data_IF_520101982958
#
_entry.id   IF_520101982958
#
_cell.length_a   1.000
_cell.length_b   1.000
_cell.length_c   1.000
_cell.angle_alpha   90.00
_cell.angle_beta   90.00
_cell.angle_gamma   90.00
#
_symmetry.space_group_name_H-M   'P 1'
#
loop_
_entity.id
_entity.type
_entity.pdbx_description
1 polymer ?
#
# COMPACT_ATOMS: atom_id res chain seq x y z
N UNK A 1 1.38 -8.61 30.77
CA UNK A 1 2.22 -8.91 29.72
C UNK A 1 3.11 -8.53 29.00
N UNK A 2 4.73 -8.15 28.66
CA UNK A 2 4.90 -7.18 27.61
C UNK A 2 4.64 -7.80 26.62
N UNK A 3 3.92 -6.85 25.47
CA UNK A 3 3.44 -7.16 24.27
C UNK A 3 4.99 -7.29 23.12
N UNK A 4 5.64 -8.19 22.84
CA UNK A 4 7.04 -7.87 22.20
C UNK A 4 6.15 -7.56 20.95
N UNK A 5 5.29 -7.94 20.10
CA UNK A 5 5.12 -7.45 18.57
C UNK A 5 4.00 -6.94 18.80
N UNK A 6 3.31 -5.64 18.28
CA UNK A 6 2.30 -4.90 17.76
C UNK A 6 2.08 -5.18 16.50
N UNK A 7 0.75 -6.42 16.18
CA UNK A 7 0.76 -6.58 15.16
C UNK A 7 -1.04 -5.83 14.66
N UNK A 8 -1.11 -5.61 13.35
CA UNK A 8 -1.69 -4.78 12.70
C UNK A 8 -3.50 -4.63 13.27
N UNK A 9 -3.77 -6.39 13.54
CA UNK A 9 -5.18 -6.67 13.75
C UNK A 9 -5.63 -6.20 15.18
N UNK A 10 -4.54 -6.06 15.96
CA UNK A 10 -4.66 -5.83 17.45
C UNK A 10 -4.72 -4.00 17.35
N UNK A 11 -3.85 -3.29 16.78
CA UNK A 11 -4.14 -2.06 16.79
C UNK A 11 -5.26 -1.45 16.08
N UNK A 12 -5.89 -2.54 15.19
CA UNK A 12 -7.14 -1.90 14.54
C UNK A 12 -8.41 -1.94 15.48
N UNK A 13 -8.25 -3.37 16.37
CA UNK A 13 -9.08 -3.57 17.49
C UNK A 13 -8.88 -2.73 18.68
N UNK A 14 -8.08 -2.41 18.88
CA UNK A 14 -8.10 -1.06 20.49
C UNK A 14 -8.71 0.21 19.60
N UNK A 15 -8.04 0.47 18.18
CA UNK A 15 -8.18 1.87 17.96
C UNK A 15 -9.87 1.83 17.88
N UNK A 16 -10.62 0.85 16.92
CA UNK A 16 -11.80 1.04 16.43
C UNK A 16 -13.09 0.05 17.66
N UNK A 17 -12.49 -0.79 18.66
CA UNK A 17 -13.46 -1.14 19.66
C UNK A 17 -13.61 -2.82 18.81
N UNK A 18 -13.34 -3.16 17.64
CA UNK A 18 -13.82 -4.44 16.96
C UNK A 18 -12.79 -4.48 15.70
N UNK A 19 -13.06 -5.94 15.40
CA UNK A 19 -11.77 -6.35 14.42
C UNK A 19 -12.17 -5.75 12.86
N UNK A 20 -11.17 -5.36 12.28
CA UNK A 20 -11.57 -4.46 11.04
C UNK A 20 -10.77 -5.26 9.88
N UNK A 21 -11.52 -5.33 9.13
CA UNK A 21 -11.01 -5.78 7.89
C UNK A 21 -10.30 -5.07 6.85
N UNK A 22 -9.65 -5.15 5.89
CA UNK A 22 -9.05 -4.70 4.45
C UNK A 22 -10.35 -5.49 2.99
N UNK A 23 -11.54 -4.59 2.53
CA UNK A 23 -11.56 -4.77 1.38
C UNK A 23 -10.49 -4.34 0.39
N UNK A 24 -10.08 -5.46 -0.63
CA UNK A 24 -9.15 -5.20 -1.80
C UNK A 24 -9.87 -4.69 -2.97
N UNK A 25 -9.49 -3.46 -3.29
CA UNK A 25 -10.31 -2.43 -4.50
C UNK A 25 -9.39 -2.14 -5.68
N UNK A 26 -9.52 -2.50 -7.02
CA UNK A 26 -9.00 -2.04 -7.92
C UNK A 26 -9.44 -0.91 -9.02
N UNK A 27 -8.57 0.54 -8.84
CA UNK A 27 -8.80 1.51 -8.99
C UNK A 27 -8.73 1.71 -10.46
N UNK A 28 -8.48 0.91 -11.65
CA UNK A 28 -8.26 0.74 -12.83
C UNK A 28 -6.98 1.24 -12.88
N UNK A 29 -5.87 0.98 -12.30
CA UNK A 29 -5.03 2.30 -12.33
C UNK A 29 -3.83 1.39 -13.14
N UNK A 30 -2.53 1.70 -13.87
CA UNK A 30 -1.52 1.18 -14.01
C UNK A 30 -0.13 1.65 -12.99
N UNK A 31 0.85 1.20 -13.45
CA UNK A 31 2.29 1.22 -12.58
C UNK A 31 3.68 2.30 -13.90
N UNK A 32 4.02 2.98 -13.09
CA UNK A 32 5.09 3.84 -14.39
C UNK A 32 6.30 3.01 -15.27
N UNK A 33 6.56 1.45 -13.80
CA UNK A 33 7.52 0.69 -14.48
C UNK A 33 7.05 -0.62 -15.56
N UNK A 34 5.93 -0.44 -15.30
CA UNK A 34 5.06 -1.43 -16.48
C UNK A 34 4.58 -0.32 -18.03
N UNK A 35 4.31 0.81 -18.03
CA UNK A 35 3.62 1.22 -19.06
C UNK A 35 4.61 2.20 -20.00
N UNK A 36 5.99 2.11 -19.76
CA UNK A 36 7.14 2.54 -20.55
C UNK A 36 7.30 4.02 -20.15
N UNK A 37 6.53 4.48 -19.42
CA UNK A 37 7.27 5.80 -18.34
C UNK A 37 8.50 5.80 -17.62
N UNK A 38 8.64 4.68 -16.52
CA UNK A 38 10.57 4.48 -15.79
C UNK A 38 10.82 3.32 -16.71
N UNK A 39 9.95 2.11 -17.22
CA UNK A 39 10.72 1.10 -17.46
C UNK A 39 9.51 0.34 -18.42
N UNK A 40 9.48 -0.97 -18.59
CA UNK A 40 9.05 -1.99 -19.46
C UNK A 40 8.37 -2.87 -18.30
N UNK A 41 7.61 -3.57 -18.24
CA UNK A 41 7.61 -5.55 -17.84
C UNK A 41 7.21 -5.27 -16.55
N UNK A 42 6.94 -4.05 -15.70
CA UNK A 42 7.26 -4.31 -14.19
C UNK A 42 8.14 -5.12 -13.71
N UNK A 43 8.00 -5.08 -12.10
CA UNK A 43 8.87 -5.64 -11.11
C UNK A 43 8.88 -7.09 -11.55
N UNK A 44 10.05 -7.36 -11.41
CA UNK A 44 10.29 -9.64 -11.42
C UNK A 44 9.59 -10.07 -10.82
N UNK A 45 9.06 -9.75 -9.57
CA UNK A 45 8.49 -10.14 -9.01
C UNK A 45 6.60 -10.31 -8.70
N UNK A 46 6.15 -9.28 -9.57
CA UNK A 46 5.19 -9.09 -9.55
C UNK A 46 4.28 -9.52 -11.16
N UNK A 47 3.15 -10.21 -10.38
CA UNK A 47 2.24 -11.01 -12.07
C UNK A 47 1.96 -9.88 -12.77
N UNK A 48 1.22 -10.33 -13.71
CA UNK A 48 0.91 -9.73 -14.83
C UNK A 48 -0.28 -8.97 -14.52
N UNK A 49 -1.32 -9.42 -13.53
CA UNK A 49 -2.16 -8.67 -12.81
C UNK A 49 -1.55 -7.51 -12.04
N UNK A 50 -0.60 -7.38 -11.99
CA UNK A 50 0.36 -6.82 -10.48
C UNK A 50 0.39 -7.21 -9.11
N UNK A 51 -0.53 -7.27 -8.79
CA UNK A 51 -0.31 -7.67 -7.00
C UNK A 51 -1.92 -7.53 -6.74
N UNK A 52 -2.93 -7.65 -7.81
CA UNK A 52 -4.42 -7.65 -7.86
C UNK A 52 -5.36 -8.77 -8.14
N UNK A 53 -4.89 -10.24 -8.19
CA UNK A 53 -4.69 -11.39 -8.40
C UNK A 53 -6.36 -11.74 -7.55
N UNK A 54 -6.43 -10.91 -6.88
CA UNK A 54 -7.55 -11.25 -5.63
C UNK A 54 -8.64 -9.80 -5.74
N UNK A 55 -8.77 -9.42 -6.80
CA UNK A 55 -9.47 -7.85 -6.90
C UNK A 55 -10.53 -8.53 -7.62
N UNK A 56 -11.98 -7.72 -7.54
CA UNK A 56 -12.98 -7.63 -8.53
C UNK A 56 -13.35 -7.50 -9.44
N UNK A 57 -12.50 -7.31 -10.10
CA UNK A 57 -11.80 -6.57 -11.46
C UNK A 57 -12.22 -5.32 -12.33
N UNK A 58 -11.63 -5.08 -13.01
CA UNK A 58 -10.75 -3.41 -13.35
C UNK A 58 -12.66 -2.36 -13.86
N UNK A 59 -13.49 -2.92 -14.26
CA UNK A 59 -14.92 -3.02 -15.06
C UNK A 59 -15.86 -2.53 -14.09
N UNK A 60 -15.94 -2.84 -13.09
CA UNK A 60 -17.17 -1.97 -11.93
C UNK A 60 -16.38 -1.19 -11.01
N UNK A 61 -17.53 -0.34 -10.70
CA UNK A 61 -17.64 0.98 -9.63
C UNK A 61 -16.51 0.25 -8.23
N UNK A 62 -16.33 1.30 -7.92
CA UNK A 62 -15.65 1.15 -6.39
C UNK A 62 -16.43 0.64 -5.07
N UNK A 63 -18.07 1.33 -5.38
CA UNK A 63 -18.65 0.91 -4.64
C UNK A 63 -19.26 -0.73 -4.72
N UNK A 64 -19.49 -1.19 -6.12
CA UNK A 64 -19.94 -2.66 -6.21
C UNK A 64 -18.46 -3.93 -5.63
N UNK A 65 -17.23 -3.27 -5.97
CA UNK A 65 -15.71 -3.79 -5.45
C UNK A 65 -16.21 -4.24 -4.01
N UNK A 66 -16.31 -3.27 -3.46
CA UNK A 66 -17.00 -2.71 -2.11
C UNK A 66 -17.81 -4.54 -1.64
N UNK A 67 -19.13 -3.83 -2.42
CA UNK A 67 -20.02 -5.01 -1.49
C UNK A 67 -19.77 -6.32 -2.08
N UNK A 68 -18.84 -7.09 -3.05
CA UNK A 68 -18.51 -8.08 -3.15
C UNK A 68 -17.98 -8.55 -2.39
N UNK A 69 -16.70 -7.55 -1.82
CA UNK A 69 -15.54 -7.99 -1.06
C UNK A 69 -15.99 -7.54 -0.01
N UNK A 70 -17.13 -7.69 0.53
CA UNK A 70 -17.46 -7.59 1.97
C UNK A 70 -18.33 -9.61 2.03
N UNK A 71 -19.29 -9.24 1.06
CA UNK A 71 -19.51 -10.53 1.00
C UNK A 71 -18.81 -11.89 0.75
N UNK A 72 -17.91 -11.55 0.01
CA UNK A 72 -16.58 -12.84 0.37
C UNK A 72 -16.11 -12.99 1.94
N UNK A 73 -15.75 -11.74 2.56
CA UNK A 73 -15.15 -12.21 3.78
C UNK A 73 -16.78 -12.23 5.11
N UNK A 74 -17.77 -11.77 4.56
CA UNK A 74 -19.13 -12.18 5.76
C UNK A 74 -19.51 -13.51 6.17
N UNK A 75 -18.32 -14.51 5.63
CA UNK A 75 -18.87 -15.41 5.96
C UNK A 75 -17.21 -15.86 7.55
N UNK A 76 -16.32 -15.29 7.26
CA UNK A 76 -15.22 -15.18 8.13
C UNK A 76 -15.23 -14.02 8.90
N UNK A 77 -15.89 -12.96 9.00
CA UNK A 77 -16.64 -11.61 9.71
C UNK A 77 -18.25 -11.13 9.88
N UNK A 78 -18.43 -10.95 11.00
CA UNK A 78 -19.37 -10.41 11.22
C UNK A 78 -19.67 -8.99 11.78
N UNK A 79 -18.45 -8.41 11.72
CA UNK A 79 -18.58 -6.49 11.94
C UNK A 79 -19.11 -6.27 10.83
N UNK A 80 -19.06 -4.93 10.97
CA UNK A 80 -19.63 -3.91 9.80
C UNK A 80 -18.96 -2.65 9.34
N UNK A 81 -17.89 -2.69 10.05
CA UNK A 81 -16.51 -1.68 9.69
C UNK A 81 -15.55 -2.19 9.07
N UNK A 82 -14.87 -1.38 8.05
CA UNK A 82 -13.58 -2.07 6.63
C UNK A 82 -12.90 -1.09 6.38
N UNK A 83 -11.87 -1.37 5.54
CA UNK A 83 -10.84 -0.47 5.20
C UNK A 83 -10.96 -0.58 3.42
N UNK A 84 -11.19 0.21 2.98
CA UNK A 84 -11.36 0.36 1.55
C UNK A 84 -9.34 0.28 1.34
N UNK A 85 -9.30 -0.62 0.71
CA UNK A 85 -7.74 -1.47 0.66
C UNK A 85 -7.73 -1.12 -1.03
N UNK A 86 -7.02 0.28 -1.64
CA UNK A 86 -6.32 0.01 -2.83
C UNK A 86 -5.02 -0.10 -3.25
N UNK A 87 -4.99 -1.71 -3.57
CA UNK A 87 -3.78 -3.00 -3.53
C UNK A 87 -2.98 -2.71 -4.83
N UNK A 88 -3.68 -2.50 -5.51
CA UNK A 88 -3.21 -3.38 -7.13
C UNK A 88 -2.40 -2.11 -7.97
N UNK A 89 -1.32 -2.12 -8.05
CA UNK A 89 -0.36 -1.23 -8.97
C UNK A 89 -0.18 -0.16 -8.53
N UNK A 90 0.14 1.32 -8.75
CA UNK A 90 0.34 2.46 -8.38
C UNK A 90 -0.63 3.28 -8.21
N UNK A 91 -1.48 3.33 -7.23
CA UNK A 91 -2.48 3.50 -6.58
C UNK A 91 -2.50 5.42 -6.77
N UNK A 92 -1.37 5.86 -7.04
CA UNK A 92 -1.28 7.41 -6.91
C UNK A 92 -0.93 7.61 -8.14
N UNK A 93 -0.80 7.02 -9.24
CA UNK A 93 -0.60 7.37 -10.36
C UNK A 93 -1.67 7.52 -11.47
N UNK A 94 -2.03 8.65 -11.26
CA UNK A 94 -3.22 9.03 -12.43
C UNK A 94 -3.63 10.61 -12.16
N UNK A 95 -4.22 11.18 -13.06
CA UNK A 95 -4.71 12.36 -12.61
C UNK A 95 -5.51 12.81 -11.22
N UNK A 96 -4.44 13.93 -10.80
CA UNK A 96 -5.28 13.78 -9.23
C UNK A 96 -7.01 14.18 -8.47
N UNK A 97 -7.82 14.87 -10.12
CA UNK A 97 -9.31 14.76 -9.66
C UNK A 97 -9.50 13.17 -9.92
N UNK A 98 -9.12 12.13 -10.91
CA UNK A 98 -9.49 10.71 -10.78
C UNK A 98 -8.99 10.56 -9.51
N UNK A 99 -8.11 10.49 -9.00
CA UNK A 99 -7.76 9.69 -7.61
C UNK A 99 -9.00 10.68 -6.11
N UNK A 100 -9.17 11.98 -6.85
CA UNK A 100 -9.98 11.78 -5.25
C UNK A 100 -11.79 11.28 -5.65
N UNK A 101 -11.67 11.48 -7.38
CA UNK A 101 -13.19 10.80 -7.64
C UNK A 101 -13.55 9.44 -6.78
N UNK A 102 -12.40 8.48 -7.06
CA UNK A 102 -12.46 6.69 -6.27
C UNK A 102 -12.50 6.50 -4.87
N UNK A 103 -11.24 7.66 -4.22
CA UNK A 103 -11.12 7.39 -2.84
C UNK A 103 -12.42 7.82 -2.16
N UNK A 104 -12.88 9.00 -2.93
CA UNK A 104 -13.85 9.83 -2.37
C UNK A 104 -15.54 8.77 -2.10
N UNK A 105 -14.88 7.98 -3.41
CA UNK A 105 -16.64 7.02 -3.98
C UNK A 105 -16.87 5.70 -2.94
N UNK A 106 -15.00 5.83 -2.50
CA UNK A 106 -14.87 4.43 -1.51
C UNK A 106 -15.83 4.90 0.01
N UNK A 107 -14.80 6.25 0.33
CA UNK A 107 -15.49 6.93 1.46
C UNK A 107 -16.73 7.09 1.97
N UNK A 108 -17.72 7.42 0.82
CA UNK A 108 -18.78 7.46 0.45
C UNK A 108 -19.87 6.13 1.21
N UNK A 109 -19.21 4.91 1.17
CA UNK A 109 -19.87 3.73 1.21
C UNK A 109 -19.73 3.46 2.76
N UNK A 110 -21.00 3.20 3.40
CA UNK A 110 -21.61 3.58 4.83
C UNK A 110 -20.83 2.60 5.78
N UNK A 111 -19.95 1.61 4.83
CA UNK A 111 -19.70 0.61 5.71
C UNK A 111 -17.77 0.85 5.50
N UNK A 112 -17.13 1.71 5.39
CA UNK A 112 -16.11 1.77 4.64
C UNK A 112 -15.65 3.24 5.82
N UNK A 113 -14.45 2.94 7.08
CA UNK A 113 -14.22 3.77 7.83
C UNK A 113 -12.82 4.14 7.93
N UNK A 114 -12.11 3.98 6.84
CA UNK A 114 -10.70 4.31 6.59
C UNK A 114 -10.49 3.79 4.92
N UNK A 115 -9.47 4.44 4.58
CA UNK A 115 -8.59 4.31 3.71
C UNK A 115 -7.06 3.41 3.42
N UNK A 116 -6.65 2.44 2.71
CA UNK A 116 -4.92 2.04 2.98
C UNK A 116 -4.77 2.20 0.91
N UNK A 117 -3.89 2.73 0.78
CA UNK A 117 -3.42 3.06 -0.54
C UNK A 117 -1.91 2.85 -0.52
N UNK A 118 -1.48 1.53 -1.59
CA UNK A 118 -0.39 1.03 -1.81
C UNK A 118 -0.15 2.00 -3.47
N UNK A 119 0.95 2.58 -3.07
CA UNK A 119 1.92 2.99 -4.07
C UNK A 119 3.38 3.21 -4.03
N UNK A 120 4.25 3.49 -5.15
CA UNK A 120 5.14 4.22 -5.46
C UNK A 120 5.98 5.15 -4.46
N UNK A 121 7.08 5.17 -4.08
CA UNK A 121 7.58 6.71 -3.45
C UNK A 121 7.70 7.49 -4.53
N UNK A 122 7.94 7.02 -5.85
CA UNK A 122 8.32 8.30 -7.03
C UNK A 122 7.15 8.65 -7.23
N UNK A 123 5.84 8.26 -6.80
CA UNK A 123 4.18 8.57 -7.67
C UNK A 123 3.81 9.35 -6.32
N UNK A 124 4.34 10.19 -5.47
CA UNK A 124 3.78 10.92 -4.66
C UNK A 124 4.45 12.30 -5.07
N UNK A 125 3.52 13.26 -5.94
CA UNK A 125 3.82 14.29 -6.62
C UNK A 125 3.27 15.37 -5.46
N UNK A 126 2.92 16.16 -5.18
CA UNK A 126 3.01 17.61 -4.75
C UNK A 126 0.96 17.76 -4.34
N UNK A 127 0.68 17.79 -5.34
CA UNK A 127 -1.14 17.55 -5.33
C UNK A 127 -1.33 16.31 -5.12
N UNK A 128 -0.94 15.31 -5.61
CA UNK A 128 -1.08 13.77 -4.72
C UNK A 128 -0.90 13.74 -3.07
N UNK A 129 0.06 15.17 -2.82
CA UNK A 129 0.21 14.81 -1.04
C UNK A 129 -0.42 15.94 -0.63
N UNK A 130 -0.60 16.52 -1.37
CA UNK A 130 -2.14 17.75 -0.49
C UNK A 130 -3.32 16.90 -0.41
N UNK A 131 -3.79 16.36 -1.79
CA UNK A 131 -5.05 15.48 -1.47
C UNK A 131 -5.07 14.48 -0.27
N UNK A 132 -4.02 13.84 -0.12
CA UNK A 132 -3.66 12.77 0.67
C UNK A 132 -3.81 13.09 1.92
N UNK A 133 -3.03 14.51 2.52
CA UNK A 133 -3.33 15.34 4.01
C UNK A 133 -4.32 15.91 3.67
N UNK A 134 -5.14 16.22 3.00
CA UNK A 134 -6.96 16.62 3.30
C UNK A 134 -7.75 15.12 3.77
N UNK A 135 -7.69 14.30 2.92
CA UNK A 135 -8.18 12.95 3.60
C UNK A 135 -7.54 12.54 4.86
N UNK A 136 -6.46 12.63 5.18
CA UNK A 136 -5.54 12.23 6.35
C UNK A 136 -6.49 12.71 7.67
N UNK A 137 -7.08 14.27 7.21
CA UNK A 137 -8.01 14.81 7.98
C UNK A 137 -9.07 14.42 8.60
N UNK A 138 -9.78 13.94 7.28
CA UNK A 138 -11.24 13.28 7.63
C UNK A 138 -11.93 12.32 7.61
N UNK A 139 -10.64 10.77 7.30
CA UNK A 139 -10.73 9.46 7.44
C UNK A 139 -9.14 8.44 8.03
N UNK A 140 -9.13 7.51 8.82
CA UNK A 140 -8.28 6.88 9.09
C UNK A 140 -7.60 6.63 7.62
N UNK A 141 -6.40 7.16 7.55
CA UNK A 141 -5.96 6.82 6.29
C UNK A 141 -4.35 6.47 6.53
N UNK A 142 -3.67 5.17 5.83
CA UNK A 142 -2.77 4.96 5.44
C UNK A 142 -2.22 4.90 4.29
N UNK A 143 -0.41 4.55 3.66
CA UNK A 143 0.31 4.77 2.75
C UNK A 143 0.93 3.24 3.19
N UNK A 144 0.76 2.41 1.88
CA UNK A 144 1.78 1.22 1.97
C UNK A 144 2.66 1.56 0.69
N UNK A 145 3.74 1.47 1.18
CA UNK A 145 5.22 1.80 0.27
C UNK A 145 5.78 0.91 0.04
N UNK A 146 6.42 0.42 -1.37
CA UNK A 146 7.02 -0.64 -1.28
C UNK A 146 8.69 -0.23 -0.93
N UNK A 147 9.43 -0.39 -0.41
CA UNK A 147 10.79 -0.52 -0.22
C UNK A 147 11.48 -1.81 -1.09
N UNK A 148 10.92 -3.01 -0.94
CA UNK A 148 11.68 -4.18 -0.73
C UNK A 148 12.78 -4.72 -0.49
N UNK A 149 14.20 -4.07 -0.37
CA UNK A 149 15.08 -3.99 0.08
C UNK A 149 15.89 -2.51 -0.10
N UNK A 150 17.37 -2.29 0.52
CA UNK A 150 17.84 -1.39 0.30
C UNK A 150 18.79 -1.33 -0.05
N UNK A 151 19.12 -2.12 -0.81
CA UNK A 151 20.05 -2.90 -1.55
C UNK A 151 19.64 -2.43 -3.30
N UNK A 152 20.14 -1.45 -3.33
CA UNK A 152 20.19 -0.67 -4.78
C UNK A 152 20.49 -2.06 -6.56
N UNK A 153 21.26 -2.03 -5.98
CA UNK A 153 21.59 -3.62 -7.00
C UNK A 153 20.70 -5.12 -6.84
N UNK A 154 20.24 -5.13 -6.03
CA UNK A 154 19.55 -6.13 -5.77
C UNK A 154 17.96 -5.35 -6.55
N UNK A 155 17.98 -4.16 -5.46
CA UNK A 155 16.77 -3.31 -6.45
C UNK A 155 16.87 -3.29 -7.87
N UNK A 156 17.65 -2.79 -8.68
CA UNK A 156 17.96 -2.99 -9.89
C UNK A 156 17.77 -4.56 -10.62
N UNK A 157 18.67 -5.31 -10.15
CA UNK A 157 17.94 -6.79 -10.55
C UNK A 157 16.58 -6.78 -10.77
N UNK A 158 15.90 -6.57 -9.68
CA UNK A 158 13.97 -7.00 -10.03
C UNK A 158 13.36 -5.79 -10.78
N UNK A 159 14.11 -4.95 -11.36
CA UNK A 159 13.49 -3.80 -11.86
C UNK A 159 13.00 -3.08 -11.02
N UNK A 160 12.89 -2.43 -9.93
CA UNK A 160 12.11 -1.78 -9.27
C UNK A 160 11.83 0.00 -9.51
N UNK A 161 13.38 0.28 -10.46
CA UNK A 161 12.83 1.30 -11.40
C UNK A 161 12.88 2.84 -10.47
N UNK A 162 13.55 2.69 -9.37
CA UNK A 162 13.39 4.08 -8.24
C UNK A 162 15.06 3.59 -7.42
N UNK A 163 15.81 4.04 -6.92
CA UNK A 163 16.99 4.49 -5.88
C UNK A 163 16.41 4.34 -4.51
N UNK A 164 16.88 4.04 -3.33
CA UNK A 164 16.47 3.99 -1.71
C UNK A 164 16.09 5.34 -1.33
N UNK A 165 16.95 6.46 -2.10
CA UNK A 165 17.01 7.95 -1.59
C UNK A 165 15.50 8.64 -2.20
N UNK A 166 14.57 8.06 -3.15
CA UNK A 166 13.62 8.29 -3.35
C UNK A 166 12.75 7.79 -2.77
N UNK A 167 12.67 7.08 -1.89
CA UNK A 167 12.27 6.25 -0.47
C UNK A 167 12.14 6.99 0.41
N UNK A 168 13.33 7.27 0.92
CA UNK A 168 13.91 8.36 1.92
C UNK A 168 13.07 9.96 1.96
N UNK A 169 13.07 10.59 0.38
CA UNK A 169 12.90 11.39 0.35
C UNK A 169 10.95 11.70 0.61
N UNK A 170 10.07 10.09 0.12
CA UNK A 170 8.93 9.91 0.23
C UNK A 170 8.32 10.38 1.53
N UNK A 171 9.17 9.58 2.17
CA UNK A 171 8.82 9.36 3.92
C UNK A 171 9.00 10.78 4.98
N UNK A 172 10.05 11.34 4.36
CA UNK A 172 10.11 12.32 4.83
C UNK A 172 8.97 13.55 4.71
N UNK A 173 8.54 13.82 3.51
CA UNK A 173 7.15 14.41 3.12
C UNK A 173 6.13 14.00 3.78
N UNK A 174 5.73 12.25 3.62
CA UNK A 174 4.39 12.03 4.26
C UNK A 174 4.36 12.32 5.98
N UNK A 175 5.76 12.11 6.79
CA UNK A 175 6.17 12.48 7.93
C UNK A 175 5.83 13.89 8.48
N UNK A 176 6.33 14.08 7.62
CA UNK A 176 5.82 16.31 7.65
C UNK A 176 4.29 16.34 8.01
N UNK A 177 3.57 15.70 6.88
CA UNK A 177 2.20 15.78 6.59
C UNK A 177 1.24 14.73 7.97
N UNK A 178 2.19 14.35 9.02
CA UNK A 178 1.38 13.23 9.98
C UNK A 178 0.63 12.18 9.47
N UNK A 179 0.67 11.66 8.08
CA UNK A 179 0.48 10.79 7.19
C UNK A 179 1.15 9.49 7.63
N UNK A 180 0.43 8.20 8.33
CA UNK A 180 0.71 6.84 8.39
C UNK A 180 1.07 6.61 7.29
N UNK A 181 2.36 5.64 7.13
CA UNK A 181 2.87 4.71 5.88
C UNK A 181 3.41 3.42 6.57
N UNK A 182 2.61 2.50 5.92
CA UNK A 182 3.72 0.76 6.09
C UNK A 182 4.64 0.95 5.00
N UNK A 183 5.77 0.31 5.66
CA UNK A 183 7.06 -0.19 4.51
C UNK A 183 6.66 -1.93 4.47
N UNK A 184 6.63 -2.15 2.84
CA UNK A 184 6.97 -2.94 2.72
C UNK A 184 8.15 -4.01 2.34
N UNK A 185 8.56 -5.11 2.79
CA UNK A 185 9.95 -6.21 2.70
C UNK A 185 9.50 -6.94 2.19
N UNK A 186 10.75 -7.76 0.84
CA UNK A 186 10.25 -8.51 0.43
C UNK A 186 11.89 -9.72 1.20
N UNK A 187 11.49 -10.48 1.95
CA UNK A 187 12.65 -11.42 2.83
C UNK A 187 12.88 -12.41 1.57
N UNK A 188 14.23 -13.08 1.21
CA UNK A 188 14.52 -13.87 0.19
C UNK A 188 15.61 -13.46 -1.34
N UNK A 189 14.97 -12.21 -1.47
CA UNK A 189 15.10 -12.13 -2.45
C UNK A 189 16.61 -12.40 -3.21
N UNK A 190 16.87 -12.90 -4.54
CA UNK A 190 18.17 -12.92 -5.56
C UNK A 190 19.07 -12.27 -5.25
N UNK A 191 20.25 -12.74 -4.99
CA UNK A 191 21.24 -11.56 -4.57
C UNK A 191 21.31 -11.13 -2.97
N UNK A 192 19.88 -11.02 -2.60
CA UNK A 192 19.91 -10.83 -1.47
C UNK A 192 21.40 -11.33 -0.39
N UNK A 193 21.92 -10.62 0.81
CA UNK A 193 23.14 -10.59 1.25
C UNK A 193 22.63 -11.17 3.13
N UNK A 194 23.02 -11.96 3.81
CA UNK A 194 22.72 -11.87 5.25
C UNK A 194 22.46 -11.23 5.64
N UNK A 195 21.57 -10.53 6.16
CA UNK A 195 21.25 -8.95 7.18
C UNK A 195 20.54 -7.90 6.29
N UNK A 196 20.26 -8.02 4.86
CA UNK A 196 20.05 -7.24 4.31
C UNK A 196 18.75 -6.48 4.25
N UNK A 197 17.60 -7.74 4.81
CA UNK A 197 16.49 -7.79 4.96
C UNK A 197 16.12 -7.06 6.40
N UNK A 198 17.18 -7.15 7.39
CA UNK A 198 17.44 -6.28 9.20
C UNK A 198 17.98 -4.80 8.72
N UNK A 199 18.75 -4.67 7.98
CA UNK A 199 19.01 -3.37 7.51
C UNK A 199 18.18 -2.36 7.10
N UNK A 200 17.25 -3.06 6.24
CA UNK A 200 16.07 -2.58 5.44
C UNK A 200 15.22 -2.54 6.17
N UNK A 201 14.80 -3.01 7.65
CA UNK A 201 14.05 -2.84 8.63
C UNK A 201 14.61 -1.63 9.50
N UNK A 202 15.61 -1.47 9.80
CA UNK A 202 16.14 -0.54 10.63
C UNK A 202 16.33 0.67 10.06
N UNK A 203 16.40 1.04 8.33
CA UNK A 203 16.48 1.86 7.82
C UNK A 203 14.91 2.76 7.55
N UNK A 204 14.02 0.98 7.32
CA UNK A 204 12.71 1.72 7.14
C UNK A 204 12.27 2.58 9.19
N UNK A 205 12.28 2.11 9.73
CA UNK A 205 12.20 2.11 11.19
C UNK A 205 12.65 4.01 11.19
N UNK A 206 14.11 4.27 10.97
CA UNK A 206 14.61 5.44 10.86
C UNK A 206 14.29 6.34 9.78
N UNK A 207 13.27 5.95 8.85
CA UNK A 207 13.04 6.83 8.28
C UNK A 207 10.98 7.03 8.87
N UNK A 208 10.98 6.69 10.05
CA UNK A 208 9.92 7.02 10.65
C UNK A 208 8.18 6.11 9.89
N UNK A 209 9.01 5.16 9.64
CA UNK A 209 7.30 4.19 9.17
C UNK A 209 6.42 3.39 10.32
N UNK A 210 5.26 3.99 10.15
CA UNK A 210 4.32 3.13 11.25
C UNK A 210 4.19 2.15 11.21
N UNK A 211 4.43 1.36 10.39
CA UNK A 211 4.34 -0.34 10.25
C UNK A 211 5.39 -1.15 9.23
N UNK A 212 5.76 -2.71 9.55
CA UNK A 212 6.39 -3.19 8.43
C UNK A 212 5.15 -4.17 8.07
N UNK A 213 5.74 -4.28 7.14
CA UNK A 213 4.97 -5.91 6.12
C UNK A 213 5.63 -6.38 5.52
N UNK A 214 5.83 -7.63 5.68
CA UNK A 214 6.82 -9.11 5.68
C UNK A 214 6.38 -9.20 4.66
N UNK A 215 6.78 -9.92 3.09
CA UNK A 215 6.48 -10.34 2.22
C UNK A 215 7.70 -11.50 2.12
N UNK A 216 7.23 -13.07 1.89
CA UNK A 216 8.31 -13.97 0.88
C UNK A 216 8.52 -13.78 -0.25
N UNK A 217 9.25 -13.54 -0.89
CA UNK A 217 9.89 -14.01 -2.06
C UNK A 217 9.03 -14.72 -2.73
N UNK A 218 8.29 -14.79 -3.49
CA UNK A 218 7.22 -16.38 -4.40
C UNK A 218 7.42 -16.38 -5.37
N UNK A 219 7.85 -17.41 -6.17
CA UNK A 219 8.16 -17.32 -7.43
C UNK A 219 6.92 -17.76 -7.94
N UNK A 220 6.56 -16.79 -8.74
CA UNK A 220 4.76 -16.81 -9.32
C UNK A 220 4.95 -17.50 -11.09
#
# INVERSE_FOLDING_TARGET
>A
MIRKIYILNDFLKEKFNEKIYKVSLDGGFTCPNRDGNLSKGGCIFCSENGSGDFTSGKLKSIHQQIDEQIELVSKKYKGDKYIAYFQNFTNTYADVNYLRKIYEEALLHKKIIGLAIATRPDCLRNDVLELLNELNKKTFLWIELGLQTINDEVAKYFNRAYETKIYEEATKKLNSLNIKFVTHIILGLPKEKNDDYLKTAIFSQNCGTWGLKLHLMYVV
#
